data_IF_005488259430
#
_entry.id   IF_005488259430
#
_cell.length_a   1.000
_cell.length_b   1.000
_cell.length_c   1.000
_cell.angle_alpha   90.00
_cell.angle_beta   90.00
_cell.angle_gamma   90.00
#
_symmetry.space_group_name_H-M   'P 1'
#
loop_
_entity.id
_entity.type
_entity.pdbx_description
1 polymer ?
#
# COMPACT_ATOMS: atom_id res chain seq x y z
N UNK A 1 -46.86 13.04 9.10
CA UNK A 1 -45.66 12.59 9.54
C UNK A 1 -44.27 12.69 8.10
N UNK A 2 -43.79 13.44 8.53
CA UNK A 2 -42.50 13.62 7.87
C UNK A 2 -41.20 13.97 8.39
N UNK A 3 -41.29 13.71 9.58
CA UNK A 3 -39.82 13.79 10.07
C UNK A 3 -38.80 13.27 9.79
N UNK A 4 -37.70 13.64 8.81
CA UNK A 4 -36.36 13.38 8.68
C UNK A 4 -36.38 12.41 9.68
N UNK A 5 -35.68 11.43 10.08
CA UNK A 5 -34.62 10.37 10.51
C UNK A 5 -33.82 11.10 11.42
N UNK A 6 -33.12 12.63 10.56
CA UNK A 6 -31.96 12.96 11.10
C UNK A 6 -32.10 14.30 11.51
N UNK A 7 -33.73 14.92 11.97
CA UNK A 7 -33.84 15.95 12.15
C UNK A 7 -33.61 16.41 13.39
N UNK A 8 -32.80 16.33 14.48
CA UNK A 8 -32.71 16.83 15.86
C UNK A 8 -31.07 15.80 16.24
N UNK A 9 -30.66 15.50 15.39
CA UNK A 9 -28.87 15.25 15.57
C UNK A 9 -29.23 13.93 16.69
N UNK A 10 -29.82 13.09 15.97
CA UNK A 10 -29.90 11.96 16.49
C UNK A 10 -30.89 11.46 17.87
N UNK A 11 -31.45 12.66 18.02
CA UNK A 11 -32.21 12.43 19.32
C UNK A 11 -33.77 12.44 18.63
N UNK A 12 -34.17 11.78 17.85
CA UNK A 12 -35.11 11.73 16.98
C UNK A 12 -36.65 11.67 17.43
N UNK A 13 -37.42 12.73 17.60
CA UNK A 13 -39.14 12.22 18.00
C UNK A 13 -39.67 12.21 17.01
N UNK A 14 -39.31 10.71 16.41
CA UNK A 14 -40.16 10.57 15.36
C UNK A 14 -41.70 10.09 15.60
N UNK A 15 -42.77 9.66 14.77
CA UNK A 15 -43.78 9.33 14.75
C UNK A 15 -43.39 7.86 14.72
N UNK A 16 -44.30 7.22 15.35
CA UNK A 16 -43.89 5.76 15.06
C UNK A 16 -43.31 5.03 13.67
N UNK A 17 -44.01 5.81 12.76
CA UNK A 17 -43.43 5.32 11.61
C UNK A 17 -42.49 5.56 10.80
N UNK A 18 -41.92 6.72 11.48
CA UNK A 18 -40.50 7.32 11.52
C UNK A 18 -39.82 6.74 12.20
N UNK A 19 -39.90 6.15 13.56
CA UNK A 19 -39.23 5.62 14.28
C UNK A 19 -38.92 4.37 13.67
N UNK A 20 -39.86 3.56 12.70
CA UNK A 20 -39.46 2.45 12.07
C UNK A 20 -38.52 3.23 10.86
N UNK A 21 -38.24 3.48 9.97
CA UNK A 21 -37.80 4.55 9.32
C UNK A 21 -36.73 4.75 10.05
N UNK A 22 -36.05 5.37 10.86
CA UNK A 22 -35.17 5.30 11.88
C UNK A 22 -34.14 4.27 12.10
N UNK A 23 -34.75 3.21 12.55
CA UNK A 23 -34.10 1.74 12.80
C UNK A 23 -33.54 1.22 11.66
N UNK A 24 -34.29 1.69 10.39
CA UNK A 24 -33.81 0.97 8.99
C UNK A 24 -32.45 1.82 8.72
N UNK A 25 -32.27 3.07 9.35
CA UNK A 25 -31.27 4.06 8.82
C UNK A 25 -30.11 3.56 9.72
N UNK A 26 -30.46 3.35 10.94
CA UNK A 26 -29.56 3.10 11.48
C UNK A 26 -28.80 2.07 11.33
N UNK A 27 -29.80 0.44 10.89
CA UNK A 27 -29.17 -0.64 10.76
C UNK A 27 -28.19 -0.51 9.61
N UNK A 28 -28.57 0.03 8.39
CA UNK A 28 -28.51 0.57 7.10
C UNK A 28 -26.29 1.26 7.41
N UNK A 29 -27.15 1.99 8.41
CA UNK A 29 -25.47 2.73 8.92
C UNK A 29 -24.43 1.64 9.48
N UNK A 30 -24.82 0.81 10.38
CA UNK A 30 -23.90 -0.43 10.77
C UNK A 30 -23.40 -1.25 9.79
N UNK A 31 -24.00 -1.65 8.77
CA UNK A 31 -23.78 -2.26 7.62
C UNK A 31 -22.79 -1.23 6.81
N UNK A 32 -21.72 -0.22 7.33
CA UNK A 32 -20.77 0.45 6.08
C UNK A 32 -19.21 -0.75 6.48
N UNK A 33 -19.05 -0.95 5.60
CA UNK A 33 -17.74 -1.48 5.43
C UNK A 33 -16.42 -0.94 4.77
N UNK A 34 -16.04 -0.65 5.66
CA UNK A 34 -14.56 0.33 5.68
C UNK A 34 -13.17 -0.65 4.70
N UNK A 35 -13.11 -0.07 4.05
CA UNK A 35 -11.99 -0.69 3.10
C UNK A 35 -10.92 0.19 3.09
N UNK A 36 -9.35 -0.90 3.21
CA UNK A 36 -8.14 0.27 3.48
C UNK A 36 -6.86 -0.17 2.89
N UNK A 37 -6.09 0.36 2.23
CA UNK A 37 -5.03 -0.20 1.22
C UNK A 37 -4.02 0.10 1.96
N UNK A 38 -3.52 -1.54 1.55
CA UNK A 38 -2.14 -1.57 2.28
C UNK A 38 -0.84 -2.02 1.00
N UNK A 39 0.02 -0.53 0.63
CA UNK A 39 1.27 -1.12 -0.10
C UNK A 39 2.13 -1.90 0.42
N UNK A 40 2.36 -3.12 0.41
CA UNK A 40 3.28 -3.90 0.63
C UNK A 40 4.96 -4.11 0.32
N UNK A 41 5.49 -3.77 0.79
CA UNK A 41 7.04 -3.18 0.44
C UNK A 41 7.82 -4.64 0.94
N UNK A 42 8.28 -5.70 -0.21
CA UNK A 42 8.84 -6.83 0.24
C UNK A 42 8.39 -8.16 -0.11
N UNK A 43 9.29 -9.06 0.20
CA UNK A 43 9.70 -10.19 -0.49
C UNK A 43 8.54 -10.90 0.74
N UNK A 44 7.33 -11.69 0.45
CA UNK A 44 6.23 -12.08 0.68
C UNK A 44 7.09 -13.50 1.23
N UNK A 45 6.85 -14.24 2.33
CA UNK A 45 7.67 -15.84 2.37
C UNK A 45 6.24 -16.62 2.74
N UNK A 46 5.36 -16.32 2.10
CA UNK A 46 4.61 -17.07 1.70
C UNK A 46 2.91 -16.41 1.12
N UNK A 47 2.12 -17.25 0.43
CA UNK A 47 0.99 -17.19 -0.90
C UNK A 47 0.07 -16.43 0.40
N UNK A 48 -0.51 -14.71 0.56
CA UNK A 48 -1.52 -14.20 1.08
C UNK A 48 -2.83 -14.61 0.19
N UNK A 49 -4.04 -14.62 1.11
CA UNK A 49 -5.30 -15.66 0.89
C UNK A 49 -6.09 -14.46 1.53
N UNK A 50 -7.47 -14.02 0.43
CA UNK A 50 -8.49 -13.82 0.97
C UNK A 50 -9.11 -14.59 1.83
N UNK A 51 -9.49 -14.09 3.24
CA UNK A 51 -10.01 -14.08 4.26
C UNK A 51 -8.81 -14.50 5.65
N UNK A 52 -7.20 -14.01 5.01
CA UNK A 52 -6.48 -14.29 5.88
C UNK A 52 -5.64 -12.82 6.87
N UNK A 53 -5.94 -13.34 8.08
CA UNK A 53 -5.77 -11.87 9.34
C UNK A 53 -4.17 -11.89 9.12
N UNK A 54 -4.35 -9.98 8.78
CA UNK A 54 -2.82 -9.28 8.96
C UNK A 54 -2.79 -8.83 10.33
N UNK A 55 -1.70 -9.00 10.37
CA UNK A 55 -0.75 -8.22 12.14
C UNK A 55 -0.02 -7.33 11.85
N UNK A 56 0.17 -6.12 12.57
CA UNK A 56 1.15 -5.11 12.19
C UNK A 56 1.92 -5.51 13.77
N UNK A 57 3.53 -5.84 13.32
CA UNK A 57 4.17 -6.34 13.95
C UNK A 57 4.85 -5.41 15.22
N UNK A 58 4.55 -4.05 15.04
CA UNK A 58 4.89 -2.55 15.89
C UNK A 58 3.47 -2.16 15.77
N UNK A 59 2.84 -2.33 15.07
CA UNK A 59 1.46 -1.64 15.76
C UNK A 59 0.76 -2.28 16.28
N UNK A 60 0.45 -3.91 16.05
CA UNK A 60 -0.51 -4.53 17.09
C UNK A 60 -1.85 -4.65 16.07
N UNK A 61 -1.59 -3.45 15.16
CA UNK A 61 -2.71 -3.44 13.98
C UNK A 61 -3.83 -4.91 13.07
N UNK A 62 -4.67 -4.86 13.04
CA UNK A 62 -5.18 -6.05 12.11
C UNK A 62 -5.90 -5.85 11.53
N UNK A 63 -5.92 -6.45 10.20
CA UNK A 63 -7.23 -6.65 8.99
C UNK A 63 -6.75 -7.59 8.34
N UNK A 64 -8.35 -8.13 7.72
CA UNK A 64 -8.73 -9.00 7.03
C UNK A 64 -8.61 -8.81 5.43
N UNK A 65 -7.76 -9.97 4.74
CA UNK A 65 -7.25 -9.65 3.50
C UNK A 65 -8.80 -9.82 2.64
N UNK A 66 -9.03 -9.25 1.67
CA UNK A 66 -10.49 -8.83 1.10
C UNK A 66 -9.96 -9.50 -0.59
N UNK A 67 -8.96 -8.49 -1.17
CA UNK A 67 -8.12 -9.18 -2.54
C UNK A 67 -6.18 -8.68 -2.47
N UNK A 68 -5.69 -9.15 -3.30
CA UNK A 68 -4.28 -8.65 -3.32
C UNK A 68 -4.03 -8.90 -4.71
N UNK A 69 -3.14 -7.98 -5.06
CA UNK A 69 -3.31 -7.47 -6.50
C UNK A 69 -1.83 -7.23 -6.78
N UNK A 70 -0.79 -7.23 -7.68
CA UNK A 70 -0.17 -6.59 -8.12
C UNK A 70 -0.39 -5.88 -9.24
N UNK A 71 -0.40 -4.89 -8.84
CA UNK A 71 -0.85 -3.62 -9.64
C UNK A 71 0.02 -3.38 -10.53
N UNK A 72 1.26 -3.24 -10.97
CA UNK A 72 2.31 -2.86 -11.09
C UNK A 72 3.50 -3.49 -11.59
N UNK A 73 4.28 -3.97 -12.88
CA UNK A 73 5.26 -4.57 -12.85
C UNK A 73 6.61 -4.22 -13.83
N UNK A 74 7.95 -4.31 -14.24
CA UNK A 74 8.75 -3.81 -15.00
C UNK A 74 10.01 -4.66 -15.37
N UNK A 75 10.90 -5.43 -15.95
CA UNK A 75 11.77 -5.40 -16.19
C UNK A 75 12.91 -4.48 -16.10
N UNK A 76 14.03 -4.32 -15.82
CA UNK A 76 14.96 -3.55 -15.45
C UNK A 76 15.94 -3.50 -16.98
N UNK A 77 16.03 -2.25 -17.89
CA UNK A 77 17.00 -2.22 -18.98
C UNK A 77 18.10 -1.02 -18.47
N UNK A 78 18.02 -0.82 -17.32
CA UNK A 78 19.42 -0.09 -16.92
C UNK A 78 19.19 0.60 -15.49
N UNK A 79 20.26 0.81 -14.86
CA UNK A 79 20.49 1.61 -13.70
C UNK A 79 21.30 2.32 -13.24
N UNK A 80 21.31 3.55 -13.10
CA UNK A 80 22.49 4.48 -12.92
C UNK A 80 23.09 4.73 -11.43
N UNK A 81 24.25 5.23 -11.93
CA UNK A 81 25.40 5.04 -10.40
C UNK A 81 25.42 6.75 -10.43
N UNK A 82 23.98 7.00 -9.66
CA UNK A 82 23.45 8.38 -9.61
C UNK A 82 22.97 8.60 -7.89
N UNK A 83 22.78 9.47 -7.53
CA UNK A 83 21.92 10.19 -6.17
C UNK A 83 20.91 11.00 -6.60
N UNK A 84 19.51 10.88 -6.85
CA UNK A 84 18.91 9.23 -6.23
C UNK A 84 19.31 8.28 -7.90
N UNK A 85 19.82 7.16 -7.42
CA UNK A 85 19.19 5.95 -8.55
C UNK A 85 18.20 6.22 -9.75
N UNK A 86 18.25 6.04 -10.59
CA UNK A 86 17.36 5.98 -11.88
C UNK A 86 17.58 4.51 -12.34
N UNK A 87 16.30 4.14 -12.17
CA UNK A 87 15.92 2.79 -12.73
C UNK A 87 15.33 3.12 -14.26
N UNK A 88 15.42 2.40 -15.15
CA UNK A 88 14.93 2.07 -16.70
C UNK A 88 14.30 1.03 -16.62
N UNK A 89 13.27 0.69 -17.29
CA UNK A 89 12.41 -0.48 -17.42
C UNK A 89 11.90 -0.60 -18.73
N UNK A 90 11.80 -1.61 -19.32
CA UNK A 90 11.56 -2.41 -20.55
C UNK A 90 9.70 -2.14 -20.76
N UNK A 91 9.44 -0.95 -21.40
CA UNK A 91 7.86 -0.66 -21.52
C UNK A 91 6.94 -0.26 -20.70
N UNK A 92 5.53 -0.08 -20.87
CA UNK A 92 5.18 1.07 -19.80
C UNK A 92 4.85 0.33 -18.29
N UNK A 93 4.90 0.60 -17.15
CA UNK A 93 5.00 0.12 -15.60
C UNK A 93 3.88 0.61 -15.04
N UNK A 94 3.05 1.77 -14.96
CA UNK A 94 1.90 1.98 -14.40
C UNK A 94 1.87 2.13 -13.05
N UNK A 95 3.13 2.11 -12.54
CA UNK A 95 3.90 3.05 -10.88
C UNK A 95 3.37 4.38 -11.14
N UNK A 96 2.48 4.76 -9.96
CA UNK A 96 2.75 6.25 -10.02
C UNK A 96 3.94 6.52 -8.46
N UNK A 97 4.05 7.91 -8.46
CA UNK A 97 4.39 8.52 -7.78
C UNK A 97 4.24 8.15 -6.27
N UNK A 98 5.17 7.71 -5.34
CA UNK A 98 5.27 7.65 -4.01
C UNK A 98 4.78 6.01 -4.14
N UNK A 99 4.52 5.30 -4.69
CA UNK A 99 4.44 3.81 -4.59
C UNK A 99 5.54 3.42 -3.68
N UNK A 100 5.32 2.13 -2.91
CA UNK A 100 6.65 0.92 -2.49
C UNK A 100 6.22 0.36 -3.89
N UNK A 101 7.66 -0.03 -4.25
CA UNK A 101 8.34 -1.13 -5.16
C UNK A 101 9.31 -2.26 -4.20
N UNK A 102 9.12 -3.28 -4.81
CA UNK A 102 10.40 -4.48 -4.54
C UNK A 102 11.07 -4.62 -5.77
N UNK A 103 12.22 -4.26 -5.91
CA UNK A 103 13.25 -4.97 -6.71
C UNK A 103 13.72 -6.51 -6.59
N UNK A 104 13.77 -7.35 -6.96
CA UNK A 104 14.39 -8.55 -7.26
C UNK A 104 14.96 -8.64 -8.29
N UNK A 105 16.44 -9.54 -8.22
CA UNK A 105 17.43 -10.08 -9.31
C UNK A 105 18.25 -9.49 -10.29
N UNK A 106 18.09 -7.83 -9.81
CA UNK A 106 19.28 -7.21 -10.40
C UNK A 106 20.80 -8.00 -10.06
N UNK A 107 21.84 -7.69 -11.24
CA UNK A 107 22.98 -7.81 -11.61
C UNK A 107 23.42 -7.16 -11.05
N UNK A 108 25.27 -6.86 -11.05
CA UNK A 108 25.95 -5.80 -10.75
C UNK A 108 25.64 -5.07 -9.66
N UNK A 109 24.50 -3.73 -10.05
CA UNK A 109 24.55 -3.33 -9.19
C UNK A 109 22.93 -3.75 -8.18
N UNK A 110 23.93 -4.44 -7.39
CA UNK A 110 23.02 -5.60 -6.40
C UNK A 110 22.25 -4.83 -5.23
N UNK A 111 23.15 -3.27 -4.76
CA UNK A 111 22.76 -2.46 -3.96
C UNK A 111 20.99 -1.62 -3.93
N UNK A 112 20.32 -2.12 -5.19
CA UNK A 112 19.17 -1.81 -5.37
C UNK A 112 18.14 -3.51 -5.68
N UNK A 113 18.53 -3.87 -5.26
CA UNK A 113 17.57 -5.29 -4.83
C UNK A 113 17.11 -5.14 -3.55
N UNK A 114 15.82 -5.18 -3.49
CA UNK A 114 14.73 -4.91 -1.79
C UNK A 114 13.65 -3.56 -2.25
N UNK A 115 13.57 -2.97 -1.09
CA UNK A 115 12.18 -1.97 -1.02
C UNK A 115 12.67 -0.91 -1.44
N UNK A 116 11.88 0.18 -1.83
CA UNK A 116 11.38 1.46 -2.84
C UNK A 116 10.74 1.53 -2.31
N UNK A 117 10.61 3.50 -2.46
CA UNK A 117 9.69 4.32 -2.32
C UNK A 117 10.39 4.46 -3.78
N UNK A 118 9.37 5.22 -5.09
CA UNK A 118 9.37 5.75 -6.54
C UNK A 118 8.94 7.16 -6.22
N UNK A 119 9.73 7.96 -7.01
CA UNK A 119 9.40 9.51 -7.15
C UNK A 119 9.97 9.31 -9.14
N UNK A 120 9.60 10.24 -8.95
CA UNK A 120 9.98 10.98 -10.46
C UNK A 120 9.61 10.32 -11.61
N UNK A 121 8.58 9.81 -11.56
CA UNK A 121 8.08 9.07 -12.13
C UNK A 121 7.54 8.81 -13.67
N UNK A 122 8.15 8.48 -14.53
CA UNK A 122 7.95 8.83 -16.17
C UNK A 122 7.47 7.45 -16.56
N UNK A 123 7.01 7.22 -18.05
CA UNK A 123 6.55 6.22 -18.92
C UNK A 123 7.72 4.63 -18.11
N UNK A 124 8.89 5.24 -18.21
CA UNK A 124 9.97 4.04 -18.38
C UNK A 124 11.05 4.03 -17.36
N UNK A 125 11.08 5.03 -16.37
CA UNK A 125 11.95 5.36 -15.86
C UNK A 125 11.55 5.66 -14.08
N UNK A 126 11.85 5.41 -13.07
CA UNK A 126 11.55 5.69 -11.94
C UNK A 126 13.26 5.85 -11.17
N UNK A 127 12.84 7.05 -9.93
CA UNK A 127 13.84 7.38 -8.96
C UNK A 127 13.77 6.55 -7.81
N UNK A 128 14.59 5.76 -7.03
CA UNK A 128 14.71 5.15 -5.68
C UNK A 128 14.83 5.74 -4.51
N UNK A 129 13.88 5.41 -4.03
CA UNK A 129 14.06 6.41 -2.69
C UNK A 129 14.17 5.60 -1.45
N UNK A 130 14.38 5.37 -0.24
CA UNK A 130 14.39 4.56 0.88
C UNK A 130 12.79 4.66 1.18
N UNK A 131 12.66 3.93 2.11
CA UNK A 131 11.35 3.56 2.57
C UNK A 131 10.82 4.78 3.63
N UNK A 132 9.93 5.16 3.62
CA UNK A 132 9.68 5.67 4.96
C UNK A 132 9.81 5.09 6.73
N UNK A 133 10.10 5.40 7.09
CA UNK A 133 9.54 4.67 8.95
C UNK A 133 8.36 5.62 9.92
N UNK A 134 8.10 4.87 10.70
CA UNK A 134 7.12 5.33 11.73
C UNK A 134 7.44 6.37 12.21
N UNK A 135 8.58 6.79 12.48
CA UNK A 135 9.29 8.41 13.07
C UNK A 135 10.03 9.27 12.08
N UNK A 136 10.07 8.77 10.70
CA UNK A 136 10.37 9.75 9.37
C UNK A 136 9.52 9.30 8.63
N UNK A 137 8.46 10.07 8.14
CA UNK A 137 7.65 9.40 6.53
C UNK A 137 8.36 10.26 5.75
N UNK A 138 9.47 10.57 5.28
CA UNK A 138 9.86 11.32 4.16
C UNK A 138 10.93 10.30 3.95
N UNK A 139 10.85 9.85 2.28
CA UNK A 139 12.02 8.95 2.20
C UNK A 139 13.29 9.59 1.77
N UNK A 140 14.32 9.48 1.61
CA UNK A 140 15.70 9.98 1.85
C UNK A 140 16.09 9.42 0.18
N UNK A 141 16.54 9.54 -0.41
CA UNK A 141 17.15 9.13 -1.39
C UNK A 141 18.00 8.09 -1.71
N UNK A 142 18.12 7.26 -2.90
CA UNK A 142 18.75 6.11 -2.65
C UNK A 142 20.19 6.37 -3.53
N UNK A 143 21.38 6.52 -2.75
CA UNK A 143 22.48 7.27 -2.98
C UNK A 143 23.06 5.47 -3.79
N UNK A 144 23.55 6.03 -5.03
CA UNK A 144 24.09 4.70 -6.17
C UNK A 144 25.32 5.11 -6.70
N UNK A 145 26.37 6.02 -6.18
CA UNK A 145 27.08 6.32 -6.45
C UNK A 145 28.22 5.26 -5.67
N UNK A 146 28.41 4.47 -5.11
CA UNK A 146 29.21 3.72 -4.37
C UNK A 146 28.77 2.78 -5.05
N UNK A 147 28.04 2.38 -5.91
CA UNK A 147 27.36 0.87 -6.01
C UNK A 147 28.29 0.16 -7.32
N UNK A 148 28.18 -0.90 -7.59
CA UNK A 148 28.88 -1.82 -8.78
C UNK A 148 27.69 -1.29 -10.11
N UNK A 149 28.03 -1.10 -11.45
CA UNK A 149 27.55 -0.68 -12.32
C UNK A 149 26.41 -2.12 -12.90
N UNK A 150 25.51 -1.44 -13.17
CA UNK A 150 24.23 -2.58 -13.22
C UNK A 150 24.49 -3.44 -14.76
N UNK A 151 24.84 -4.80 -14.57
CA UNK A 151 24.94 -5.36 -15.44
C UNK A 151 23.64 -5.99 -16.46
N UNK A 152 22.95 -6.61 -15.47
CA UNK A 152 21.54 -7.18 -16.49
C UNK A 152 20.44 -7.81 -15.14
N UNK A 153 19.34 -7.87 -15.79
CA UNK A 153 18.15 -8.99 -14.88
C UNK A 153 17.84 -7.72 -14.10
N UNK A 154 16.99 -8.43 -13.05
CA UNK A 154 16.26 -7.51 -12.51
C UNK A 154 14.70 -7.08 -12.55
N UNK A 155 13.78 -7.18 -11.93
CA UNK A 155 12.26 -7.10 -11.85
C UNK A 155 11.96 -6.05 -10.47
N UNK A 156 10.82 -5.26 -11.52
CA UNK A 156 10.27 -4.45 -10.33
C UNK A 156 8.70 -4.55 -9.96
N UNK A 157 8.06 -4.95 -8.94
CA UNK A 157 6.53 -5.19 -8.54
C UNK A 157 6.04 -4.20 -7.67
N UNK A 158 5.01 -3.33 -7.80
CA UNK A 158 3.86 -3.54 -6.95
C UNK A 158 3.13 -4.17 -6.18
N UNK A 159 3.13 -4.12 -4.78
CA UNK A 159 1.52 -5.29 -4.23
C UNK A 159 0.94 -4.22 -3.63
N UNK A 160 -0.19 -4.40 -4.10
CA UNK A 160 -1.48 -3.77 -2.74
C UNK A 160 -2.90 -4.73 -2.24
N UNK A 161 -2.52 -4.90 -0.96
CA UNK A 161 -3.56 -5.75 -0.11
C UNK A 161 -4.81 -4.74 -0.22
N UNK A 162 -5.79 -5.00 -0.34
CA UNK A 162 -7.04 -4.10 -0.14
C UNK A 162 -7.48 -5.42 1.62
N UNK A 163 -7.84 -4.38 2.66
CA UNK A 163 -8.38 -4.94 3.53
C UNK A 163 -9.57 -4.61 4.32
N UNK A 164 -10.36 -5.51 4.76
CA UNK A 164 -11.51 -5.18 5.54
C UNK A 164 -11.07 -5.60 7.37
N UNK A 165 -12.64 -5.16 7.82
CA UNK A 165 -12.25 -5.15 9.34
C UNK A 165 -11.26 -4.99 10.00
N UNK A 166 -10.76 -3.60 9.92
CA UNK A 166 -9.49 -3.28 10.18
C UNK A 166 -9.53 -2.50 11.79
N UNK A 167 -8.72 -3.05 12.50
CA UNK A 167 -8.39 -2.71 13.93
C UNK A 167 -7.34 -1.83 14.01
N UNK A 168 -7.32 -0.90 14.28
CA UNK A 168 -5.82 0.05 14.88
C UNK A 168 -5.50 0.39 13.74
N UNK A 169 -4.19 1.12 13.68
CA UNK A 169 -3.81 2.21 12.17
C UNK A 169 -1.89 1.38 12.06
N UNK A 170 -2.07 0.75 10.96
CA UNK A 170 -1.11 0.26 10.92
C UNK A 170 0.15 0.94 10.73
N UNK A 171 1.33 0.86 10.72
CA UNK A 171 2.71 1.72 11.21
C UNK A 171 3.22 1.60 9.41
N UNK A 172 4.00 2.71 9.21
CA UNK A 172 4.76 2.75 8.24
C UNK A 172 5.94 1.67 8.19
N UNK A 173 6.69 1.19 7.28
CA UNK A 173 7.44 0.59 7.50
C UNK A 173 7.24 -1.01 8.91
N UNK A 174 6.55 -1.06 9.00
CA UNK A 174 6.97 -2.37 9.97
C UNK A 174 6.59 -3.46 9.58
N UNK A 175 6.77 -4.54 9.65
CA UNK A 175 6.61 -5.87 9.56
C UNK A 175 5.10 -6.16 8.93
N UNK A 176 4.72 -6.60 8.69
CA UNK A 176 3.15 -7.72 8.82
C UNK A 176 3.02 -9.21 8.50
N UNK A 177 2.53 -9.67 9.44
CA UNK A 177 2.48 -11.39 9.71
C UNK A 177 1.22 -11.52 8.67
N UNK A 178 1.39 -12.93 8.30
CA UNK A 178 -0.38 -13.90 8.23
C UNK A 178 0.23 -15.05 8.86
N UNK A 179 -0.79 -15.75 9.27
CA UNK A 179 -1.03 -16.96 10.21
C UNK A 179 -0.40 -18.26 9.28
#
# INVERSE_FOLDING_TARGET
SGNAVSTDSGTTTLLSTEATTDVKFKHFLFDIEMFSHVNVAGAMSGALTTGDKLTGGTSGATGIIESVSTAGSGTITGATQADPVVVSMSGGHNFTEGQSITIANAAGMTGINGNHTVKNVTATTVELFGLGTATDSTPEPLDGTGFSAWTSGGTVVHTTIVLTDIQGEFAVGETITAP
#
